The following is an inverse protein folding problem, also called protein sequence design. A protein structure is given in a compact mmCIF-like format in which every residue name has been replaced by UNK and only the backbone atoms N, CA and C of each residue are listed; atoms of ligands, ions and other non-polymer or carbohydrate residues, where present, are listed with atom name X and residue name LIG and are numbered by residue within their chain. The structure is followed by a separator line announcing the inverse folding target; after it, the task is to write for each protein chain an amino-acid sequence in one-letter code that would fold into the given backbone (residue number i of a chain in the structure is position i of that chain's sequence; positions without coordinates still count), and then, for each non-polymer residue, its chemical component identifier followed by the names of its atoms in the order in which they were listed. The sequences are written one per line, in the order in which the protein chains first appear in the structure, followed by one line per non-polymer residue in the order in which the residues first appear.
data_IF_617029133140
#
_entry.id   IF_617029133140
#
_cell.length_a   1.000
_cell.length_b   1.000
_cell.length_c   1.000
_cell.angle_alpha   90.00
_cell.angle_beta   90.00
_cell.angle_gamma   90.00
#
_symmetry.space_group_name_H-M   'P 1'
#
loop_
_entity.id
_entity.type
_entity.pdbx_description
1 polymer ?
#
# COMPACT_ATOMS: atom_id res chain seq x y z
N UNK A 1 -0.17 -5.46 22.84
CA UNK A 1 -0.96 -5.19 22.11
C UNK A 1 -0.38 -5.69 20.93
N UNK A 2 -1.44 -6.30 19.92
CA UNK A 2 -1.25 -6.23 18.33
C UNK A 2 -2.22 -5.25 17.71
N UNK A 3 -1.52 -4.43 16.92
CA UNK A 3 -2.24 -3.59 15.94
C UNK A 3 -2.49 -4.04 15.04
N UNK A 4 -3.75 -4.25 14.69
CA UNK A 4 -4.20 -5.18 13.68
C UNK A 4 -4.80 -3.71 12.87
N UNK A 5 -3.91 -4.03 11.74
CA UNK A 5 -4.16 -2.61 10.34
C UNK A 5 -5.51 -3.54 9.73
N UNK A 6 -6.24 -2.62 9.16
CA UNK A 6 -7.46 -2.57 8.09
C UNK A 6 -6.76 -2.46 7.01
N UNK A 7 -5.98 -1.65 6.59
CA UNK A 7 -4.77 -1.03 4.94
C UNK A 7 -3.43 -1.70 5.26
N UNK A 8 -2.82 -2.23 4.37
CA UNK A 8 -1.87 -2.07 4.08
C UNK A 8 -0.38 -0.66 4.45
N UNK A 9 0.59 -0.71 5.55
CA UNK A 9 0.91 0.67 5.98
C UNK A 9 2.19 0.65 4.64
N UNK A 10 2.64 0.33 3.46
CA UNK A 10 2.92 0.31 2.63
C UNK A 10 2.66 1.18 1.16
N UNK A 11 1.15 0.50 0.90
CA UNK A 11 0.93 1.05 -0.61
C UNK A 11 -0.89 1.47 -0.05
N UNK A 12 -1.73 1.59 1.42
CA UNK A 12 -2.85 2.29 1.41
C UNK A 12 -3.35 1.34 0.73
N UNK A 13 -3.28 -0.05 0.24
CA UNK A 13 -4.70 -0.94 0.48
C UNK A 13 -5.51 -1.41 1.02
N UNK A 14 -6.30 -1.47 0.73
CA UNK A 14 -7.28 -2.39 1.81
C UNK A 14 -7.20 -4.30 2.24
N UNK A 15 -6.61 -4.31 3.51
CA UNK A 15 -5.85 -5.97 3.53
C UNK A 15 -7.09 -6.56 3.11
N UNK A 16 -8.55 -6.43 3.81
CA UNK A 16 -9.56 -6.82 3.14
C UNK A 16 -9.90 -7.34 1.57
N UNK A 17 -9.09 -6.69 0.60
CA UNK A 17 -9.63 -6.82 -0.52
C UNK A 17 -8.20 -7.66 -0.88
N UNK A 18 -7.35 -8.11 0.02
CA UNK A 18 -5.85 -8.86 -0.45
C UNK A 18 -6.19 -10.24 -0.50
N UNK A 19 -5.94 -10.69 -1.98
CA UNK A 19 -6.63 -12.35 -1.57
C UNK A 19 -5.68 -13.10 -1.31
N UNK A 20 -4.16 -12.89 -1.51
CA UNK A 20 -2.97 -13.00 -0.96
C UNK A 20 -2.87 -13.21 0.39
N UNK A 21 -2.06 -14.35 0.51
CA UNK A 21 -1.02 -14.68 2.12
C UNK A 21 0.00 -13.92 2.05
N UNK A 22 0.04 -12.74 2.59
CA UNK A 22 1.29 -11.94 3.03
C UNK A 22 1.82 -12.42 3.79
N UNK A 23 1.40 -13.24 4.49
CA UNK A 23 2.50 -13.80 5.93
C UNK A 23 2.42 -12.39 6.95
N UNK A 24 2.04 -11.37 6.81
CA UNK A 24 1.96 -10.10 7.59
C UNK A 24 0.09 -9.41 8.05
N UNK A 25 0.60 -9.37 9.40
CA UNK A 25 -1.28 -8.66 9.46
C UNK A 25 -0.93 -6.86 9.16
N UNK A 26 0.37 -6.52 8.47
CA UNK A 26 0.35 -4.75 8.13
C UNK A 26 0.39 -4.56 6.91
N UNK A 27 1.31 -5.31 5.69
CA UNK A 27 1.51 -5.13 4.72
C UNK A 27 0.61 -6.33 3.32
N UNK A 28 0.11 -6.36 2.35
CA UNK A 28 0.37 -6.70 0.91
C UNK A 28 -0.06 -7.69 0.50
N UNK A 29 0.07 -8.61 0.23
CA UNK A 29 0.73 -9.56 -0.48
C UNK A 29 1.54 -9.56 -1.57
N UNK A 30 1.31 -8.22 -2.00
CA UNK A 30 1.91 -7.64 -3.53
C UNK A 30 3.05 -6.57 -3.02
N UNK A 31 3.03 -6.24 -1.34
CA UNK A 31 3.87 -5.39 -1.08
C UNK A 31 4.95 -6.50 -0.38
N UNK A 32 4.75 -7.08 0.68
CA UNK A 32 5.37 -8.31 0.98
C UNK A 32 4.55 -9.47 0.93
N UNK A 33 5.87 -10.18 0.38
CA UNK A 33 5.85 -11.07 0.04
C UNK A 33 7.06 -12.36 0.42
N UNK A 34 6.99 -13.71 1.08
CA UNK A 34 7.79 -14.32 1.92
C UNK A 34 8.78 -14.07 2.46
N UNK A 35 8.48 -12.71 3.56
CA UNK A 35 9.37 -12.14 5.17
C UNK A 35 9.77 -11.00 3.94
N UNK A 36 9.70 -10.67 2.82
CA UNK A 36 10.44 -9.80 1.99
C UNK A 36 10.12 -9.17 1.57
N UNK A 37 10.07 -7.55 1.31
CA UNK A 37 9.71 -6.81 0.51
C UNK A 37 9.30 -6.65 -1.15
N UNK A 38 8.86 -6.63 -1.77
CA UNK A 38 8.86 -6.78 -3.12
C UNK A 38 9.61 -5.80 -3.84
N UNK A 39 9.40 -4.76 -3.56
CA UNK A 39 10.43 -3.43 -3.35
C UNK A 39 11.21 -2.84 -2.39
N UNK A 40 12.01 -3.36 -2.23
CA UNK A 40 13.19 -2.67 -0.59
C UNK A 40 13.64 -1.49 -0.96
N UNK A 41 14.26 -1.18 -2.36
CA UNK A 41 14.71 0.56 -2.65
C UNK A 41 13.97 1.29 -2.81
N UNK A 42 12.40 1.05 -3.09
CA UNK A 42 11.62 1.89 -4.03
C UNK A 42 12.00 3.25 -3.06
N UNK A 43 11.57 4.57 -3.35
CA UNK A 43 11.12 5.86 -2.94
C UNK A 43 9.66 6.25 -3.03
N UNK A 44 9.36 6.77 -1.79
CA UNK A 44 7.70 7.33 -1.49
C UNK A 44 7.01 7.95 -3.00
N UNK A 45 8.02 8.74 -4.14
CA UNK A 45 7.22 9.55 -4.78
C UNK A 45 7.18 8.12 -5.65
N UNK A 46 8.30 6.86 -5.97
CA UNK A 46 7.77 5.43 -7.01
C UNK A 46 7.01 4.97 -6.09
N UNK A 47 6.44 4.97 -5.34
CA UNK A 47 5.97 3.99 -4.71
C UNK A 47 4.23 4.74 -4.83
N UNK A 48 3.81 6.36 -4.76
CA UNK A 48 3.08 6.84 -4.94
C UNK A 48 2.66 6.80 -6.43
N UNK A 49 3.68 6.73 -7.22
CA UNK A 49 3.23 6.35 -8.84
C UNK A 49 3.11 5.41 -9.13
N UNK A 50 3.35 4.12 -8.68
CA UNK A 50 2.85 3.16 -8.52
C UNK A 50 1.62 2.83 -8.58
N UNK A 51 1.60 2.87 -7.19
CA UNK A 51 -0.37 2.74 -6.51
C UNK A 51 -0.96 3.85 -7.24
N UNK A 52 -0.55 5.19 -7.78
CA UNK A 52 -1.39 5.28 -8.58
C UNK A 52 -1.92 4.97 -10.33
N UNK A 53 -0.84 4.40 -10.83
CA UNK A 53 -1.00 3.62 -11.70
C UNK A 53 -1.91 2.25 -12.42
N UNK A 54 -1.88 1.33 -10.96
CA UNK A 54 -2.29 0.41 -10.66
C UNK A 54 -3.79 0.96 -10.19
N UNK A 55 -4.32 1.73 -9.69
CA UNK A 55 -5.41 2.52 -9.12
C UNK A 55 -6.06 3.12 -10.63
N UNK A 56 -5.13 3.73 -11.53
CA UNK A 56 -5.60 3.97 -12.63
C UNK A 56 -5.94 3.07 -13.75
N UNK A 57 -5.66 2.09 -13.76
CA UNK A 57 -6.09 0.73 -14.48
C UNK A 57 -6.90 -0.05 -13.64
N UNK A 58 -7.70 0.10 -12.43
CA UNK A 58 -8.73 -0.59 -12.05
C UNK A 58 -9.97 0.69 -11.51
N UNK A 59 -9.58 1.62 -11.82
CA UNK A 59 -10.31 2.84 -11.27
C UNK A 59 -10.66 3.59 -12.26
N UNK A 60 -10.96 3.43 -13.52
CA UNK A 60 -11.03 4.45 -14.56
C UNK A 60 -11.96 5.80 -14.24
N UNK A 61 -12.90 5.96 -13.45
CA UNK A 61 -14.34 6.80 -12.91
C UNK A 61 -13.82 7.25 -11.78
N UNK A 62 -13.12 6.64 -10.93
CA UNK A 62 -12.87 7.18 -9.32
C UNK A 62 -11.72 8.00 -9.17
N UNK A 63 -11.59 9.18 -10.25
CA UNK A 63 -10.44 10.19 -9.92
C UNK A 63 -9.78 10.54 -8.56
N UNK A 64 -11.07 11.04 -7.67
CA UNK A 64 -10.60 11.40 -6.27
C UNK A 64 -10.40 10.41 -5.29
N UNK A 65 -10.89 9.16 -5.27
CA UNK A 65 -10.40 8.11 -4.48
C UNK A 65 -9.16 7.68 -4.23
N UNK A 66 -8.67 7.61 -5.98
CA UNK A 66 -6.73 7.34 -6.21
C UNK A 66 -6.27 8.74 -5.68
N UNK A 67 -6.96 9.70 -5.61
CA UNK A 67 -6.15 11.27 -5.13
C UNK A 67 -5.68 10.94 -3.68
N UNK A 68 -6.77 10.62 -3.05
CA UNK A 68 -7.03 10.10 -1.59
C UNK A 68 -5.68 8.96 -1.27
N UNK A 69 -6.09 8.20 -2.33
CA UNK A 69 -5.42 6.99 -1.40
C UNK A 69 -3.40 7.16 -1.83
N UNK A 70 -2.83 8.07 -3.21
CA UNK A 70 -1.76 8.49 -3.36
C UNK A 70 -1.27 9.61 -1.63
N UNK A 71 -2.39 10.55 -1.63
CA UNK A 71 -1.97 11.14 -0.56
C UNK A 71 -1.94 10.82 0.92
N UNK A 72 -2.69 9.51 0.88
CA UNK A 72 -2.28 8.92 2.80
C UNK A 72 -1.19 7.93 2.33
N UNK A 73 -0.27 7.80 1.84
CA UNK A 73 1.05 6.96 1.55
C UNK A 73 1.84 7.83 2.30
N UNK A 74 2.85 9.01 2.11
CA UNK A 74 3.57 9.47 2.98
C UNK A 74 3.07 9.64 4.45
N UNK A 75 2.14 9.22 5.14
CA UNK A 75 1.23 9.16 6.18
C UNK A 75 1.39 7.52 6.80
N UNK A 76 1.42 6.69 5.75
CA UNK A 76 1.63 5.32 6.90
C UNK A 76 3.22 5.29 7.53
N UNK A 77 2.95 4.03 8.26
CA UNK A 77 4.02 3.31 8.80
C UNK A 77 5.35 3.28 8.18
N UNK A 78 5.27 2.95 6.92
CA UNK A 78 6.52 2.77 6.14
C UNK A 78 7.47 4.03 5.92
N UNK A 79 6.78 4.85 5.58
CA UNK A 79 7.06 6.14 5.18
C UNK A 79 6.73 7.83 5.97
N UNK A 80 6.38 7.16 7.11
CA UNK A 80 6.36 7.87 8.11
C UNK A 80 7.40 8.46 8.67
N UNK A 81 8.41 9.87 8.31
CA UNK A 81 9.58 9.87 9.22
C UNK A 81 8.67 10.34 10.15
N UNK A 82 9.45 9.84 11.44
CA UNK A 82 9.14 10.57 12.85
C UNK A 82 10.14 11.62 13.13
#
# INVERSE_FOLDING_TARGET
MQKIYTQCQSCGMPLKMDKGNSGSLIYCSSCYKNGKFTYPNISLKEMQKLVNDILKKEMKRRGFFRWLAVMQIPRLERWRKK
#
